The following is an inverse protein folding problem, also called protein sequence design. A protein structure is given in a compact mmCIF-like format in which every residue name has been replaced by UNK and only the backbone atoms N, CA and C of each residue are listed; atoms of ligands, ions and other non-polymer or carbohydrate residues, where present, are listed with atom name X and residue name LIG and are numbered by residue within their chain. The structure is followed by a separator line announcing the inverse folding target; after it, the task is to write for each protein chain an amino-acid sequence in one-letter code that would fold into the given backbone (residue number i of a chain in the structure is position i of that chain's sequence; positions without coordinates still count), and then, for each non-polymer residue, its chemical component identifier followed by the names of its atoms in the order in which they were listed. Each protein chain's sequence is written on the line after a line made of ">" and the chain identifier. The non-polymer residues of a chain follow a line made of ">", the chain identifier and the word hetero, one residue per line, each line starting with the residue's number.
data_IF_947166804863
#
_entry.id   IF_947166804863
#
_cell.length_a   1.000
_cell.length_b   1.000
_cell.length_c   1.000
_cell.angle_alpha   90.00
_cell.angle_beta   90.00
_cell.angle_gamma   90.00
#
_symmetry.space_group_name_H-M   'P 1'
#
loop_
_entity.id
_entity.type
_entity.pdbx_description
1 polymer ?
#
# COMPACT_ATOMS: atom_id res chain seq x y z
N UNK A 1 15.77 0.75 45.22
CA UNK A 1 15.00 -0.39 45.21
C UNK A 1 13.89 0.55 44.71
N UNK A 2 13.20 1.80 44.86
CA UNK A 2 12.16 1.94 44.72
C UNK A 2 12.25 3.40 43.37
N UNK A 3 13.30 3.93 43.48
CA UNK A 3 13.47 4.60 42.24
C UNK A 3 13.91 3.91 40.64
N UNK A 4 13.98 2.23 40.95
CA UNK A 4 14.33 1.70 40.07
C UNK A 4 12.61 0.95 39.51
N UNK A 5 11.77 0.85 40.21
CA UNK A 5 10.57 0.47 40.28
C UNK A 5 9.93 2.01 39.29
N UNK A 6 10.19 3.05 40.06
CA UNK A 6 9.44 3.53 39.42
C UNK A 6 10.04 4.25 37.97
N UNK A 7 11.00 4.41 37.50
CA UNK A 7 11.51 4.43 36.15
C UNK A 7 11.23 3.06 35.30
N UNK A 8 11.09 1.71 35.97
CA UNK A 8 10.71 0.61 35.35
C UNK A 8 8.78 0.59 34.68
N UNK A 9 8.20 1.45 35.72
CA UNK A 9 6.75 2.22 35.66
C UNK A 9 6.34 3.29 34.92
N UNK A 10 7.38 4.47 34.12
CA UNK A 10 7.56 5.13 33.30
C UNK A 10 7.58 5.17 32.09
N UNK A 11 8.12 3.55 32.11
CA UNK A 11 8.72 2.91 30.17
C UNK A 11 7.49 2.76 30.06
N UNK A 12 6.75 1.72 30.49
CA UNK A 12 5.34 1.58 30.53
C UNK A 12 4.47 2.58 29.54
N UNK A 13 4.44 3.70 30.42
CA UNK A 13 3.64 4.89 29.98
C UNK A 13 3.90 5.44 28.55
N UNK A 14 5.13 5.25 28.03
CA UNK A 14 5.84 5.66 26.20
C UNK A 14 4.78 4.71 25.34
N UNK A 15 4.05 5.59 24.36
CA UNK A 15 2.73 5.50 23.29
C UNK A 15 3.88 4.42 22.56
N UNK A 16 3.44 3.31 22.40
CA UNK A 16 4.37 2.54 21.34
C UNK A 16 3.58 3.13 20.05
N UNK A 17 4.82 3.48 19.36
CA UNK A 17 4.72 3.81 17.84
C UNK A 17 3.92 2.67 17.57
N UNK A 18 2.63 2.91 16.48
CA UNK A 18 2.40 2.08 14.89
C UNK A 18 3.00 2.56 14.16
N UNK A 19 3.87 1.75 13.28
CA UNK A 19 4.63 2.05 12.14
C UNK A 19 4.46 1.37 11.41
N UNK A 20 3.51 2.37 10.58
CA UNK A 20 2.98 1.25 9.23
C UNK A 20 4.01 0.52 8.68
N UNK A 21 3.30 -0.91 8.10
CA UNK A 21 4.25 -1.99 7.71
C UNK A 21 4.77 -1.22 6.09
N UNK A 22 5.42 -1.05 5.52
CA UNK A 22 6.43 -1.39 4.17
C UNK A 22 6.48 -2.59 3.72
N UNK A 23 5.22 -2.48 2.39
CA UNK A 23 4.71 -3.77 1.76
C UNK A 23 5.84 -3.46 0.14
N UNK A 24 6.82 -2.46 0.26
CA UNK A 24 6.76 -2.06 -0.96
C UNK A 24 6.15 -1.13 -1.92
N UNK A 25 6.44 -1.24 -3.68
CA UNK A 25 6.09 0.08 -4.37
C UNK A 25 4.99 -0.95 -5.43
N UNK A 26 4.03 -0.19 -5.41
CA UNK A 26 2.86 -0.64 -6.64
C UNK A 26 4.04 -0.14 -7.76
N UNK A 27 4.26 -1.27 -8.58
CA UNK A 27 4.80 -0.84 -9.63
C UNK A 27 5.33 -1.87 -10.93
N UNK A 28 5.65 -1.40 -11.96
CA UNK A 28 5.26 -2.29 -13.00
C UNK A 28 7.40 -2.49 -13.69
N UNK A 29 8.13 -1.73 -12.63
CA UNK A 29 9.09 -1.98 -13.07
C UNK A 29 9.87 -3.27 -12.72
N UNK A 30 9.92 -4.47 -13.46
CA UNK A 30 10.43 -5.53 -12.83
C UNK A 30 11.76 -5.82 -12.44
N UNK A 31 13.13 -4.67 -12.51
CA UNK A 31 14.37 -4.88 -11.88
C UNK A 31 14.37 -4.21 -10.45
N UNK A 32 13.72 -3.16 -10.09
CA UNK A 32 13.34 -2.69 -8.86
C UNK A 32 12.78 -4.18 -7.77
N UNK A 33 13.57 -4.14 -6.67
CA UNK A 33 13.54 -5.25 -5.78
C UNK A 33 12.09 -5.05 -5.19
N UNK A 34 12.22 -3.50 -4.75
CA UNK A 34 10.70 -3.05 -3.75
C UNK A 34 9.54 -3.24 -4.67
N UNK A 35 9.58 -3.23 -6.58
CA UNK A 35 8.73 -3.21 -6.97
C UNK A 35 7.62 -4.61 -7.20
N UNK A 36 6.31 -4.96 -6.66
CA UNK A 36 5.70 -5.58 -7.27
C UNK A 36 5.61 -6.75 -8.26
N UNK A 37 6.05 -5.98 -9.48
CA UNK A 37 6.28 -6.63 -10.79
C UNK A 37 7.94 -7.47 -10.72
N UNK A 38 8.84 -7.47 -9.80
CA UNK A 38 9.49 -8.22 -9.12
C UNK A 38 9.52 -9.01 -8.31
N UNK A 39 9.63 -10.64 -8.93
CA UNK A 39 9.13 -12.07 -8.24
C UNK A 39 9.86 -12.70 -7.47
N UNK A 40 11.52 -11.69 -7.57
CA UNK A 40 12.17 -12.37 -6.40
C UNK A 40 12.87 -11.02 -5.25
N UNK A 41 11.70 -10.28 -5.26
CA UNK A 41 11.40 -9.03 -4.28
C UNK A 41 10.50 -9.18 -3.47
N UNK A 42 9.86 -7.19 -3.64
CA UNK A 42 8.20 -7.18 -2.89
C UNK A 42 7.22 -7.90 -3.80
N UNK A 43 6.98 -8.36 -5.21
CA UNK A 43 6.44 -8.74 -5.98
C UNK A 43 6.17 -10.14 -5.80
N UNK A 44 7.55 -11.08 -5.00
CA UNK A 44 7.17 -12.47 -4.91
C UNK A 44 6.16 -13.10 -4.25
N UNK A 45 5.53 -14.25 -4.68
CA UNK A 45 4.20 -14.73 -4.30
C UNK A 45 4.79 -15.83 -3.07
N UNK A 46 6.28 -15.63 -2.22
CA UNK A 46 6.31 -16.10 -0.99
C UNK A 46 7.02 -15.30 -0.28
N UNK A 47 6.41 -14.00 -0.31
CA UNK A 47 7.01 -12.78 0.80
C UNK A 47 4.97 -13.04 1.79
N UNK A 48 5.85 -13.18 3.05
CA UNK A 48 4.80 -13.45 3.97
C UNK A 48 3.85 -12.31 3.96
N UNK A 49 4.03 -10.66 4.17
CA UNK A 49 3.56 -9.77 3.96
C UNK A 49 3.56 -9.11 2.36
N UNK A 50 3.58 -9.86 1.60
CA UNK A 50 3.60 -9.63 0.26
C UNK A 50 1.78 -9.32 -0.48
N UNK A 51 1.88 -8.12 -0.94
CA UNK A 51 0.69 -8.16 -1.99
C UNK A 51 0.25 -9.01 -2.94
N UNK A 52 0.98 -9.91 -3.40
CA UNK A 52 1.27 -10.89 -4.70
C UNK A 52 0.96 -12.23 -3.96
N UNK A 53 0.61 -12.07 -2.27
CA UNK A 53 1.14 -13.72 -1.65
C UNK A 53 -0.27 -13.62 -1.25
N UNK A 54 -1.11 -14.97 -1.94
CA UNK A 54 -2.44 -15.21 -1.08
C UNK A 54 -2.97 -15.50 -0.08
N UNK A 55 -1.47 -15.66 0.80
CA UNK A 55 -1.74 -16.50 2.00
C UNK A 55 -1.11 -15.28 3.51
N UNK A 56 -1.24 -13.90 2.39
CA UNK A 56 -0.59 -12.86 3.78
C UNK A 56 -2.13 -11.85 3.86
N UNK A 57 -1.96 -11.35 4.94
CA UNK A 57 -2.51 -10.29 5.41
C UNK A 57 -3.32 -9.66 4.04
N UNK A 58 -2.30 -9.01 3.37
CA UNK A 58 -2.40 -8.23 2.35
C UNK A 58 -3.37 -8.30 0.95
N UNK A 59 -3.26 -9.76 0.91
CA UNK A 59 -3.78 -10.30 -0.52
C UNK A 59 -4.30 -11.38 -0.33
N UNK A 60 -4.96 -11.56 1.30
CA UNK A 60 -5.64 -13.12 1.63
C UNK A 60 -7.09 -12.63 1.10
N UNK A 61 -8.01 -13.14 0.15
CA UNK A 61 -9.57 -12.77 0.48
C UNK A 61 -10.88 -12.82 1.28
N UNK A 62 -9.67 -13.43 2.71
CA UNK A 62 -10.43 -13.14 3.55
C UNK A 62 -10.00 -12.33 4.64
N UNK A 63 -9.36 -11.38 4.41
CA UNK A 63 -8.54 -10.49 5.69
C UNK A 63 -9.39 -9.10 5.45
N UNK A 64 -9.48 -8.30 6.22
CA UNK A 64 -9.94 -6.76 5.97
C UNK A 64 -8.90 -5.84 6.01
N UNK A 65 -7.49 -6.24 6.06
CA UNK A 65 -6.29 -5.97 5.57
C UNK A 65 -6.34 -5.51 3.57
N UNK A 66 -6.55 -6.98 3.43
CA UNK A 66 -6.21 -6.82 1.84
C UNK A 66 -6.32 -6.17 0.77
N UNK A 67 -5.93 -6.06 0.36
CA UNK A 67 -6.21 -5.53 -1.23
C UNK A 67 -7.43 -6.47 -2.32
N UNK A 68 -7.22 -7.70 -2.06
CA UNK A 68 -8.36 -8.60 -3.02
C UNK A 68 -9.31 -8.42 -2.56
N UNK A 69 -9.80 -8.56 -0.90
CA UNK A 69 -10.79 -8.79 -0.12
C UNK A 69 -11.76 -8.10 -0.62
N UNK A 70 -13.35 -7.73 -1.65
CA UNK A 70 -14.15 -6.73 -1.88
C UNK A 70 -14.86 -6.20 -0.72
N UNK A 71 -14.74 -6.84 0.40
CA UNK A 71 -15.38 -6.07 1.70
C UNK A 71 -14.07 -5.83 2.92
N UNK A 72 -13.15 -5.33 2.35
CA UNK A 72 -11.46 -5.14 3.30
C UNK A 72 -12.11 -3.64 3.53
N UNK A 73 -12.48 -3.27 4.76
CA UNK A 73 -12.20 -1.56 5.30
C UNK A 73 -10.87 -1.14 5.24
N UNK A 74 -9.63 -2.04 5.77
CA UNK A 74 -8.25 -1.50 5.96
C UNK A 74 -7.46 -1.98 5.17
N UNK A 75 -7.45 -2.02 4.02
CA UNK A 75 -6.32 -2.18 2.83
C UNK A 75 -5.48 -1.24 2.85
N UNK A 76 -4.21 -1.88 2.14
CA UNK A 76 -2.99 -0.98 1.75
C UNK A 76 -3.36 0.41 1.33
N UNK A 77 -2.46 1.66 2.14
CA UNK A 77 -2.24 2.60 1.48
C UNK A 77 -1.36 3.07 0.42
N UNK A 78 -1.92 4.08 -0.75
CA UNK A 78 -0.95 4.34 -1.36
C UNK A 78 0.28 5.39 -1.42
N UNK A 79 0.88 5.73 -1.46
CA UNK A 79 1.49 7.16 -1.60
C UNK A 79 2.77 7.21 -2.70
N UNK A 80 3.20 8.73 -3.39
CA UNK A 80 3.76 9.01 -4.05
C UNK A 80 4.98 9.16 -3.43
N UNK A 81 6.25 9.39 -4.16
CA UNK A 81 7.34 9.73 -3.61
C UNK A 81 7.76 10.70 -3.06
N UNK A 82 6.61 11.88 -3.03
CA UNK A 82 6.12 12.93 -2.43
C UNK A 82 5.84 13.37 -1.07
N UNK A 83 5.37 11.95 -1.03
CA UNK A 83 4.03 11.38 0.36
C UNK A 83 2.93 12.00 0.13
N UNK A 84 2.21 12.16 -1.14
CA UNK A 84 0.90 12.31 -1.43
C UNK A 84 -0.30 10.83 -1.59
N UNK A 85 -0.80 11.37 -0.67
CA UNK A 85 -2.14 10.25 -0.64
C UNK A 85 -2.61 9.60 -2.29
N UNK A 86 -2.82 8.40 -2.72
CA UNK A 86 -3.01 7.90 -3.98
C UNK A 86 -4.30 6.54 -3.49
N UNK A 87 -5.05 7.07 -2.42
CA UNK A 87 -6.15 6.05 -2.06
C UNK A 87 -5.64 4.99 -1.09
N UNK A 88 -6.57 3.86 -1.15
CA UNK A 88 -6.33 2.06 -0.89
C UNK A 88 -6.27 1.40 -1.94
N UNK A 89 -5.25 0.94 -2.13
CA UNK A 89 -4.86 -0.39 -2.80
C UNK A 89 -5.99 -1.15 -2.25
N UNK A 90 -7.55 -1.48 -3.24
CA UNK A 90 -8.66 -2.23 -2.61
C UNK A 90 -9.28 -2.74 -4.01
N UNK A 91 -9.91 -3.69 -3.47
CA UNK A 91 -11.01 -4.40 -4.86
C UNK A 91 -12.21 -4.02 -4.23
N UNK A 92 -12.53 -3.41 -3.02
CA UNK A 92 -13.77 -2.94 -2.63
C UNK A 92 -14.19 -1.74 -3.19
N UNK A 93 -15.14 -1.97 -3.92
CA UNK A 93 -15.91 -0.97 -5.12
C UNK A 93 -16.61 0.53 -4.41
N UNK A 94 -17.25 0.00 -3.36
CA UNK A 94 -17.51 0.69 -2.20
C UNK A 94 -16.80 1.98 -1.33
N UNK A 95 -15.72 1.51 -1.58
CA UNK A 95 -14.85 2.12 -0.15
C UNK A 95 -14.76 3.99 -1.08
N UNK A 96 -14.54 4.92 -0.86
CA UNK A 96 -14.62 5.96 -1.21
C UNK A 96 -13.44 6.47 -1.56
N UNK A 97 -11.96 5.62 -0.91
CA UNK A 97 -10.90 5.63 -1.34
C UNK A 97 -10.05 4.30 -2.09
N UNK A 98 -11.03 3.84 -2.43
CA UNK A 98 -10.54 2.32 -3.30
C UNK A 98 -10.05 2.75 -4.49
N UNK A 99 -9.02 2.28 -4.83
CA UNK A 99 -8.11 2.10 -6.40
C UNK A 99 -9.65 1.36 -7.30
N UNK A 100 -10.48 0.55 -6.43
CA UNK A 100 -11.52 -0.51 -7.39
C UNK A 100 -12.60 0.30 -7.30
N UNK A 101 -13.01 1.91 -6.88
CA UNK A 101 -13.98 2.10 -7.00
C UNK A 101 -14.01 3.36 -8.14
N UNK A 102 -15.04 2.99 -9.26
CA UNK A 102 -15.26 3.77 -10.61
C UNK A 102 -15.26 5.39 -10.32
N UNK A 103 -15.80 5.40 -9.37
CA UNK A 103 -16.63 6.42 -8.97
C UNK A 103 -15.96 7.54 -7.64
N UNK A 104 -15.20 6.66 -7.20
CA UNK A 104 -14.16 7.02 -6.48
C UNK A 104 -12.95 8.70 -7.35
N UNK A 105 -12.42 8.98 -6.46
CA UNK A 105 -11.14 10.16 -6.20
C UNK A 105 -10.16 9.08 -6.96
N UNK A 106 -9.83 8.38 -6.21
CA UNK A 106 -8.56 7.55 -6.42
C UNK A 106 -8.83 6.01 -7.75
N UNK A 107 -9.80 5.62 -7.94
CA UNK A 107 -10.44 4.55 -8.61
C UNK A 107 -10.80 5.14 -10.39
N UNK A 108 -11.17 6.31 -10.04
CA UNK A 108 -11.96 6.62 -11.13
C UNK A 108 -10.89 6.87 -12.26
N UNK A 109 -11.09 6.85 -13.62
CA UNK A 109 -10.49 6.76 -14.99
C UNK A 109 -10.33 8.17 -15.22
N UNK A 110 -11.42 9.32 -14.94
CA UNK A 110 -11.31 10.54 -15.21
C UNK A 110 -10.40 11.42 -14.00
N UNK A 111 -10.17 10.78 -12.80
CA UNK A 111 -9.79 11.67 -11.95
C UNK A 111 -7.98 11.91 -12.25
N UNK A 112 -7.57 12.65 -12.26
CA UNK A 112 -6.35 12.86 -11.77
C UNK A 112 -5.40 12.39 -11.15
N UNK A 113 -5.94 12.28 -9.47
CA UNK A 113 -5.17 11.64 -8.44
C UNK A 113 -5.68 9.87 -8.64
N UNK A 114 -6.12 9.48 -9.93
CA UNK A 114 -6.37 8.24 -9.80
C UNK A 114 -5.11 7.42 -10.85
N UNK A 115 -4.94 6.39 -10.31
CA UNK A 115 -3.88 5.46 -10.89
C UNK A 115 -4.06 4.75 -12.54
N UNK A 116 -5.37 4.57 -12.39
CA UNK A 116 -6.10 4.10 -13.60
C UNK A 116 -6.24 5.38 -14.76
N UNK A 117 -6.15 6.42 -14.45
CA UNK A 117 -6.13 7.87 -15.60
C UNK A 117 -4.30 7.82 -16.04
N UNK A 118 -4.62 7.62 -17.11
CA UNK A 118 -2.89 7.53 -17.81
C UNK A 118 -2.57 8.90 -18.05
N UNK A 119 -3.29 10.07 -18.00
CA UNK A 119 -3.21 11.61 -17.73
C UNK A 119 -2.58 12.05 -16.72
N UNK A 120 -3.30 11.13 -15.48
CA UNK A 120 -2.66 11.94 -13.90
C UNK A 120 -2.04 10.59 -13.63
N UNK A 121 -2.11 10.39 -12.23
CA UNK A 121 -1.24 9.67 -11.35
C UNK A 121 -0.81 8.06 -12.12
N UNK A 122 -1.64 7.93 -12.41
CA UNK A 122 -1.44 6.36 -13.69
C UNK A 122 -0.83 6.49 -14.90
N UNK A 123 -0.29 7.97 -15.32
CA UNK A 123 0.61 8.51 -16.70
C UNK A 123 1.67 7.58 -16.57
N UNK A 124 1.63 6.57 -17.67
CA UNK A 124 3.44 6.11 -18.00
C UNK A 124 4.95 6.58 -18.03
N UNK A 125 4.38 7.74 -18.12
CA UNK A 125 5.33 8.68 -18.23
C UNK A 125 6.41 9.61 -16.92
N UNK A 126 5.44 9.50 -15.99
CA UNK A 126 5.53 9.71 -14.22
C UNK A 126 6.45 8.78 -13.85
N UNK A 127 7.45 9.24 -13.21
CA UNK A 127 8.38 8.39 -12.26
C UNK A 127 8.04 7.79 -11.45
N UNK A 128 6.48 8.33 -10.89
CA UNK A 128 6.13 8.02 -9.55
C UNK A 128 4.29 6.97 -9.93
N UNK A 129 4.28 6.72 -11.12
CA UNK A 129 3.45 5.59 -11.70
C UNK A 129 3.72 4.53 -11.44
N UNK A 130 2.52 3.94 -11.19
CA UNK A 130 2.53 2.61 -11.00
C UNK A 130 2.75 1.30 -12.33
N UNK A 131 2.43 2.28 -13.46
CA UNK A 131 2.17 1.69 -14.63
C UNK A 131 3.49 2.06 -15.85
N UNK A 132 4.66 3.03 -15.32
CA UNK A 132 5.74 3.50 -15.86
C UNK A 132 6.67 2.02 -15.57
N UNK A 133 7.85 1.24 -17.04
CA UNK A 133 8.26 0.23 -16.38
C UNK A 133 9.60 0.36 -15.79
N UNK A 134 10.10 1.63 -16.31
CA UNK A 134 11.55 2.41 -15.81
C UNK A 134 11.10 3.18 -14.17
N UNK A 135 9.87 3.74 -14.02
CA UNK A 135 9.30 3.97 -12.54
C UNK A 135 9.43 3.53 -11.51
N UNK A 136 9.50 4.15 -10.42
CA UNK A 136 9.58 3.60 -8.99
C UNK A 136 8.40 3.39 -8.87
N UNK A 137 7.40 3.90 -9.18
CA UNK A 137 5.84 4.05 -8.12
C UNK A 137 5.55 4.08 -7.32
N UNK A 138 4.27 3.98 -6.79
CA UNK A 138 3.93 4.13 -5.05
C UNK A 138 4.04 2.77 -3.89
N UNK A 139 4.62 3.84 -3.34
CA UNK A 139 5.00 2.96 -1.81
C UNK A 139 3.83 2.62 -1.46
N UNK A 140 3.73 1.39 -0.94
CA UNK A 140 2.14 0.51 -0.49
C UNK A 140 2.27 0.55 1.39
N UNK A 141 2.00 1.07 2.09
CA UNK A 141 1.74 1.31 3.45
C UNK A 141 0.73 -0.30 3.90
N UNK A 142 1.33 -0.75 4.86
CA UNK A 142 0.15 -1.79 5.48
C UNK A 142 -0.38 -1.37 7.20
N UNK A 143 -0.45 -2.43 7.74
CA UNK A 143 -1.03 -1.40 9.24
C UNK A 143 -0.56 -2.26 10.36
#
# INVERSE_FOLDING_TARGET
>A
MPVLLLLLLLLLLLPRSIHAEDLGELSANPYNPNSTSNLYGAGSPFKSDGINNPFSPYSSPFSNQSATNPFATDAPRLYDQQGNYRGKLSANPYDPDSTSNPYGRYGSPFSPDSIKNPYGAGSPYSPSSPTNPYGRGLRIEGR
#
